data_IF_366554119670
#
_entry.id   IF_366554119670
#
_cell.length_a   1.000
_cell.length_b   1.000
_cell.length_c   1.000
_cell.angle_alpha   90.00
_cell.angle_beta   90.00
_cell.angle_gamma   90.00
#
_symmetry.space_group_name_H-M   'P 1'
#
loop_
_entity.id
_entity.type
_entity.pdbx_description
1 polymer ?
#
# COMPACT_ATOMS: atom_id res chain seq x y z
N UNK A 1 29.21 -2.11 -7.29
CA UNK A 1 31.00 -1.03 -7.69
C UNK A 1 32.03 -1.74 -8.25
N UNK A 2 33.23 -1.28 -9.64
CA UNK A 2 34.08 -2.15 -9.32
C UNK A 2 35.27 -1.10 -9.17
N UNK A 3 35.82 -2.24 -8.19
CA UNK A 3 37.29 -1.34 -7.18
C UNK A 3 38.08 -0.78 -8.34
N UNK A 4 38.48 0.01 -8.35
CA UNK A 4 39.73 0.77 -9.26
C UNK A 4 41.02 0.48 -8.72
N UNK A 5 41.28 0.25 -7.54
CA UNK A 5 42.65 -0.57 -6.92
C UNK A 5 42.46 -2.18 -6.61
N UNK A 6 43.15 -2.39 -6.11
CA UNK A 6 43.67 -3.79 -5.27
C UNK A 6 43.10 -3.80 -3.75
N UNK A 7 41.72 -4.21 -3.77
CA UNK A 7 41.32 -4.03 -2.28
C UNK A 7 41.36 -5.27 -1.68
N UNK A 8 42.61 -5.24 0.22
CA UNK A 8 42.79 -6.24 0.65
C UNK A 8 42.06 -6.37 1.72
N UNK A 9 42.19 -7.41 2.30
CA UNK A 9 41.33 -7.55 3.56
C UNK A 9 41.20 -7.24 4.59
N UNK A 10 40.23 -6.72 4.98
CA UNK A 10 39.90 -5.78 6.04
C UNK A 10 40.71 -4.27 5.43
N UNK A 11 40.34 -4.04 4.63
CA UNK A 11 40.57 -2.41 3.81
C UNK A 11 39.18 -1.94 3.83
N UNK A 12 38.82 -0.71 4.08
CA UNK A 12 37.69 -0.21 4.11
C UNK A 12 37.12 0.03 2.42
N UNK A 13 35.93 -0.40 2.16
CA UNK A 13 35.75 -0.51 0.75
C UNK A 13 34.59 1.12 0.57
N UNK A 14 34.98 1.86 -0.36
CA UNK A 14 34.68 3.44 -0.34
C UNK A 14 34.75 4.09 -1.63
N UNK A 15 34.25 5.18 -2.17
CA UNK A 15 34.33 5.84 -3.15
C UNK A 15 35.51 6.21 -3.56
N UNK A 16 36.16 6.00 -2.76
CA UNK A 16 37.59 6.33 -3.22
C UNK A 16 38.72 5.29 -3.41
N UNK A 17 38.13 3.80 -3.51
CA UNK A 17 38.79 2.65 -3.93
C UNK A 17 37.65 1.80 -5.14
N UNK A 18 36.65 2.20 -5.10
CA UNK A 18 35.51 1.55 -5.64
C UNK A 18 35.04 2.77 -6.67
N UNK A 19 34.59 2.67 -7.84
CA UNK A 19 33.72 3.52 -8.81
C UNK A 19 32.36 2.89 -9.13
N UNK A 20 31.39 3.63 -8.86
CA UNK A 20 29.98 3.40 -9.69
C UNK A 20 29.82 2.75 -10.90
N UNK A 21 30.86 3.11 -12.10
CA UNK A 21 30.76 2.98 -13.02
C UNK A 21 30.03 1.85 -13.73
N UNK A 22 29.26 2.16 -14.47
CA UNK A 22 27.90 1.27 -15.25
C UNK A 22 28.96 0.11 -15.97
N UNK A 23 29.87 -0.64 -15.65
CA UNK A 23 30.02 -1.80 -17.21
C UNK A 23 28.99 -2.17 -17.72
N UNK A 24 29.32 -1.66 -18.68
CA UNK A 24 27.58 -2.02 -20.06
C UNK A 24 28.58 -4.15 -19.88
N UNK A 25 28.26 -4.79 -18.85
CA UNK A 25 28.96 -5.95 -19.05
C UNK A 25 27.43 -6.68 -20.01
N UNK A 26 27.49 -7.38 -21.11
CA UNK A 26 26.49 -7.92 -21.73
C UNK A 26 26.08 -9.20 -21.57
N UNK A 27 25.13 -8.44 -20.11
CA UNK A 27 23.80 -9.14 -19.26
C UNK A 27 22.75 -9.84 -20.52
N UNK A 28 22.98 -10.97 -20.38
CA UNK A 28 21.72 -11.33 -21.38
C UNK A 28 20.76 -12.12 -20.25
N UNK A 29 19.62 -11.62 -20.36
CA UNK A 29 18.26 -12.16 -19.30
C UNK A 29 17.27 -13.01 -19.70
N UNK A 30 17.33 -14.36 -18.95
CA UNK A 30 16.71 -15.40 -19.58
C UNK A 30 17.11 -16.39 -20.60
N UNK A 31 18.51 -16.66 -20.07
CA UNK A 31 19.39 -17.68 -21.52
C UNK A 31 18.96 -18.82 -20.73
N UNK A 32 18.83 -18.94 -19.70
CA UNK A 32 18.43 -20.48 -18.64
C UNK A 32 16.70 -20.82 -18.90
N UNK A 33 16.01 -21.38 -19.70
CA UNK A 33 14.72 -22.18 -19.85
C UNK A 33 14.84 -23.20 -18.45
N UNK A 34 14.62 -22.82 -16.76
CA UNK A 34 14.34 -23.95 -15.79
C UNK A 34 12.51 -24.16 -16.46
N UNK A 35 12.61 -25.58 -16.25
CA UNK A 35 11.35 -26.12 -16.16
C UNK A 35 10.45 -26.10 -14.77
N UNK A 36 9.32 -25.42 -14.41
CA UNK A 36 8.92 -25.62 -13.84
C UNK A 36 8.43 -26.87 -13.42
N UNK A 37 8.39 -26.70 -11.65
CA UNK A 37 8.33 -27.66 -11.36
C UNK A 37 6.79 -28.58 -11.60
N UNK A 38 6.56 -29.89 -11.96
CA UNK A 38 5.24 -29.85 -11.41
C UNK A 38 3.98 -29.39 -10.75
N UNK A 39 3.25 -29.21 -11.11
CA UNK A 39 1.94 -28.45 -10.39
C UNK A 39 1.95 -29.78 -8.96
N UNK A 40 1.69 -29.27 -7.62
CA UNK A 40 1.58 -30.02 -6.68
C UNK A 40 -0.41 -30.24 -6.29
N UNK A 41 -0.60 -31.65 -5.75
CA UNK A 41 -1.55 -31.71 -6.08
C UNK A 41 -2.64 -30.45 -5.40
N UNK A 42 -4.05 -30.54 -5.64
CA UNK A 42 -4.58 -28.97 -5.63
C UNK A 42 -5.10 -29.44 -3.82
N UNK A 43 -4.67 -28.37 -3.08
CA UNK A 43 -4.74 -27.86 -1.69
C UNK A 43 -6.17 -26.72 -1.26
N UNK A 44 -6.41 -26.94 -0.60
CA UNK A 44 -7.81 -25.92 -0.41
C UNK A 44 -7.60 -25.16 0.87
N UNK A 45 -8.35 -24.23 0.92
CA UNK A 45 -8.32 -23.39 2.26
C UNK A 45 -9.30 -22.99 2.64
N UNK A 46 -9.59 -22.06 3.94
CA UNK A 46 -10.41 -21.72 4.17
C UNK A 46 -10.65 -20.09 3.85
N UNK A 47 -10.89 -19.00 3.10
CA UNK A 47 -10.98 -17.77 2.97
C UNK A 47 -11.78 -16.94 2.44
N UNK A 48 -10.87 -15.55 2.39
CA UNK A 48 -12.41 -14.41 2.23
C UNK A 48 -12.56 -14.05 0.57
N UNK A 49 -13.90 -14.93 -0.14
CA UNK A 49 -13.79 -14.56 -1.33
C UNK A 49 -14.63 -13.54 -1.73
N UNK A 50 -13.08 -12.81 -3.04
CA UNK A 50 -14.06 -11.46 -3.25
C UNK A 50 -14.57 -11.13 -4.55
N UNK A 51 -15.51 -10.13 -4.67
CA UNK A 51 -16.46 -10.26 -5.50
C UNK A 51 -15.74 -9.99 -7.36
N UNK A 52 -13.89 -10.11 -7.22
CA UNK A 52 -13.32 -10.10 -8.74
C UNK A 52 -12.88 -12.11 -8.44
N UNK A 53 -13.70 -12.40 -7.72
CA UNK A 53 -13.44 -14.01 -8.24
C UNK A 53 -12.19 -14.30 -7.30
N UNK A 54 -11.34 -13.61 -6.69
CA UNK A 54 -10.35 -13.69 -5.78
C UNK A 54 -10.27 -13.71 -4.63
N UNK A 55 -9.12 -14.57 -3.74
CA UNK A 55 -9.49 -15.37 -2.32
C UNK A 55 -8.65 -14.28 -1.54
N UNK A 56 -8.90 -14.13 0.12
CA UNK A 56 -7.56 -13.85 0.97
C UNK A 56 -7.54 -14.80 2.00
N UNK A 57 -6.57 -15.17 1.98
CA UNK A 57 -6.12 -15.73 3.61
C UNK A 57 -6.41 -14.96 5.09
N UNK A 58 -6.76 -13.80 4.35
CA UNK A 58 -6.66 -12.68 5.60
C UNK A 58 -7.91 -11.68 5.05
N UNK A 59 -8.31 -10.95 6.24
CA UNK A 59 -9.60 -9.80 6.33
C UNK A 59 -8.77 -8.67 6.68
N UNK A 60 -8.51 -7.56 6.73
CA UNK A 60 -7.66 -6.39 7.39
C UNK A 60 -7.98 -5.19 6.65
N UNK A 61 -8.50 -4.34 7.68
CA UNK A 61 -8.77 -2.90 6.94
C UNK A 61 -7.85 -2.20 6.57
N UNK A 62 -7.18 -1.51 5.44
CA UNK A 62 -6.36 -0.83 5.40
C UNK A 62 -6.88 0.59 5.55
N UNK A 63 -5.60 1.64 6.09
CA UNK A 63 -5.64 3.04 5.73
C UNK A 63 -4.36 3.67 5.69
N UNK A 64 -4.47 3.64 4.45
CA UNK A 64 -3.59 4.30 3.23
C UNK A 64 -3.26 5.79 3.05
N UNK A 65 -2.06 6.07 3.74
CA UNK A 65 -1.63 7.26 3.31
C UNK A 65 -1.34 7.31 1.43
N UNK A 66 -1.52 8.54 1.25
CA UNK A 66 -1.15 8.87 -0.16
C UNK A 66 0.72 9.84 0.20
N UNK A 67 0.36 10.54 0.51
CA UNK A 67 1.77 11.54 1.19
C UNK A 67 2.39 11.08 2.72
N UNK A 68 3.76 11.03 2.45
CA UNK A 68 4.37 10.71 4.05
C UNK A 68 3.59 11.97 5.22
N UNK A 69 2.85 12.88 5.31
CA UNK A 69 2.42 13.62 5.68
C UNK A 69 1.54 12.93 6.46
N UNK A 70 0.86 12.09 5.82
CA UNK A 70 -0.11 11.87 6.69
C UNK A 70 -0.40 10.33 7.35
N UNK A 71 1.29 10.12 6.71
CA UNK A 71 1.54 8.66 7.45
C UNK A 71 1.51 8.68 8.66
N UNK A 72 1.92 9.43 9.98
CA UNK A 72 2.04 9.01 11.06
C UNK A 72 0.33 9.14 11.87
N UNK A 73 -0.71 9.99 11.00
CA UNK A 73 -2.36 9.53 11.10
C UNK A 73 -2.59 8.81 11.07
N UNK A 74 -2.07 8.10 9.72
CA UNK A 74 -2.32 6.93 9.68
C UNK A 74 -2.00 5.69 10.31
N UNK A 75 -1.09 5.82 10.85
CA UNK A 75 -0.66 5.11 12.23
C UNK A 75 -1.50 5.16 13.40
N UNK A 76 -2.18 6.40 13.87
CA UNK A 76 -2.26 6.86 14.63
C UNK A 76 -4.30 6.21 14.47
N UNK A 77 -4.46 6.07 13.74
CA UNK A 77 -5.88 5.64 13.16
C UNK A 77 -6.03 4.01 13.72
N UNK A 78 -4.83 3.30 12.74
CA UNK A 78 -4.79 2.03 13.50
C UNK A 78 -4.71 1.57 14.54
N UNK A 79 -3.65 2.66 15.60
CA UNK A 79 -3.47 1.94 16.72
C UNK A 79 -4.67 2.30 17.54
N UNK A 80 -5.54 3.23 17.51
CA UNK A 80 -6.93 3.47 17.91
C UNK A 80 -8.21 2.29 17.91
N UNK A 81 -7.94 2.33 16.84
CA UNK A 81 -9.15 0.81 16.26
C UNK A 81 -8.13 -0.28 17.03
N UNK A 82 -7.16 -0.57 16.92
CA UNK A 82 -6.60 -2.01 17.94
C UNK A 82 -6.91 -1.94 19.26
N UNK A 83 -6.84 -0.69 20.03
CA UNK A 83 -7.53 -0.53 21.11
C UNK A 83 -8.74 -1.11 21.16
N UNK A 84 -9.46 -0.61 20.24
CA UNK A 84 -10.69 -1.09 20.25
C UNK A 84 -11.47 -2.69 20.76
N UNK A 85 -12.10 -3.78 20.72
CA UNK A 85 -12.23 -5.12 20.90
C UNK A 85 -12.35 -5.18 19.61
N UNK A 86 -11.60 -5.67 18.68
CA UNK A 86 -12.10 -6.76 17.57
C UNK A 86 -12.52 -7.75 17.83
N UNK A 87 -12.80 -8.47 18.70
CA UNK A 87 -13.01 -9.60 19.09
C UNK A 87 -14.47 -9.69 18.93
N UNK A 88 -15.16 -8.43 18.43
CA UNK A 88 -16.53 -8.26 18.15
C UNK A 88 -16.95 -8.78 16.96
N UNK A 89 -15.78 -8.25 15.94
CA UNK A 89 -15.85 -8.66 14.43
C UNK A 89 -15.22 -9.94 13.82
N UNK A 90 -15.54 -11.22 13.92
CA UNK A 90 -14.74 -12.23 14.19
C UNK A 90 -14.36 -12.27 12.46
N UNK A 91 -14.89 -11.80 11.79
CA UNK A 91 -14.39 -11.88 10.09
C UNK A 91 -12.87 -10.84 9.84
N UNK A 92 -13.28 -9.99 10.92
CA UNK A 92 -11.72 -8.82 10.85
C UNK A 92 -10.64 -9.35 11.68
N UNK A 93 -9.07 -9.46 10.65
CA UNK A 93 -8.27 -9.61 11.08
C UNK A 93 -7.16 -8.71 12.25
N UNK A 94 -7.54 -7.73 11.58
CA UNK A 94 -7.04 -6.39 11.92
C UNK A 94 -7.16 -4.76 10.91
N UNK A 95 -6.70 -3.89 11.84
CA UNK A 95 -6.44 -2.99 10.64
C UNK A 95 -4.98 -2.07 10.60
N UNK A 96 -4.76 -2.24 9.62
CA UNK A 96 -2.94 -2.35 8.68
C UNK A 96 -2.88 -0.65 8.45
N UNK A 97 -1.75 0.25 8.71
CA UNK A 97 -1.22 1.63 7.85
C UNK A 97 -0.79 1.31 7.13
N UNK A 98 -0.66 2.02 5.72
CA UNK A 98 -0.21 1.51 4.59
C UNK A 98 0.51 2.82 4.19
N UNK A 99 1.84 3.11 4.80
CA UNK A 99 2.50 4.38 4.94
C UNK A 99 4.03 4.35 3.55
N UNK A 100 4.34 5.34 3.47
CA UNK A 100 5.57 5.37 2.80
C UNK A 100 6.60 6.63 3.00
N UNK A 101 7.04 7.24 2.32
CA UNK A 101 8.20 8.63 2.85
C UNK A 101 7.97 9.02 1.40
N UNK A 102 7.03 8.82 0.56
CA UNK A 102 6.90 10.09 -0.74
C UNK A 102 5.35 10.87 -0.76
N UNK A 103 5.11 10.74 -2.28
CA UNK A 103 4.00 11.77 -2.34
C UNK A 103 3.73 13.12 -2.16
N UNK A 104 5.04 14.23 -2.04
CA UNK A 104 4.99 15.18 -1.85
C UNK A 104 6.32 15.54 -2.77
N UNK A 105 6.44 16.56 -3.48
CA UNK A 105 7.74 16.96 -3.85
C UNK A 105 8.54 16.18 -5.55
N UNK A 106 7.57 15.86 -5.58
CA UNK A 106 7.45 15.04 -7.34
C UNK A 106 7.03 15.64 -8.34
N UNK A 107 7.41 15.72 -9.61
CA UNK A 107 6.57 16.10 -10.78
C UNK A 107 5.18 15.44 -11.04
N UNK A 108 3.83 16.12 -11.00
CA UNK A 108 2.54 15.37 -11.70
C UNK A 108 3.02 14.91 -12.96
N UNK A 109 2.31 13.81 -12.92
CA UNK A 109 2.45 12.46 -13.78
C UNK A 109 3.57 11.81 -14.22
N UNK A 110 4.89 12.04 -13.37
CA UNK A 110 6.14 11.85 -13.47
C UNK A 110 6.41 10.39 -13.01
N UNK A 111 7.31 9.50 -13.61
CA UNK A 111 7.21 8.02 -13.19
C UNK A 111 7.24 7.55 -11.46
N UNK A 112 7.51 8.30 -11.34
CA UNK A 112 7.94 8.01 -9.73
C UNK A 112 6.05 8.27 -9.11
N UNK A 113 4.95 9.47 -9.92
CA UNK A 113 4.18 9.64 -9.38
C UNK A 113 3.20 8.37 -9.85
N UNK A 114 3.26 7.88 -10.73
CA UNK A 114 2.70 6.11 -11.67
C UNK A 114 2.91 5.07 -10.50
N UNK A 115 4.30 5.14 -10.63
CA UNK A 115 4.83 4.01 -9.45
C UNK A 115 3.87 3.82 -8.27
N UNK A 116 4.29 5.62 -7.25
CA UNK A 116 2.92 5.26 -6.64
C UNK A 116 1.78 5.19 -6.14
N UNK A 117 1.02 5.74 -6.77
CA UNK A 117 -0.14 5.63 -7.37
C UNK A 117 -0.90 4.18 -7.40
N UNK A 118 -0.03 3.40 -8.83
CA UNK A 118 -0.02 2.01 -9.08
C UNK A 118 0.30 0.63 -7.77
N UNK A 119 0.87 1.39 -6.96
CA UNK A 119 1.86 0.79 -5.87
C UNK A 119 0.52 0.37 -4.80
N UNK A 120 -0.15 1.98 -4.73
CA UNK A 120 -1.12 2.25 -3.01
C UNK A 120 -2.40 1.42 -3.86
N UNK A 121 -3.24 1.72 -5.22
CA UNK A 121 -4.07 1.22 -5.49
C UNK A 121 -3.71 -0.46 -5.65
N UNK A 122 -2.59 -1.48 -6.06
CA UNK A 122 -1.95 -2.33 -5.80
C UNK A 122 -2.97 -3.11 -4.45
N UNK A 123 -2.19 -2.01 -2.75
CA UNK A 123 -2.14 -2.07 -1.83
C UNK A 123 -3.92 -2.82 -1.08
N UNK A 124 -4.35 -1.28 -2.33
CA UNK A 124 -5.98 -1.33 -1.67
C UNK A 124 -6.65 -2.40 -2.10
N UNK A 125 -6.39 -3.12 -3.11
CA UNK A 125 -7.08 -4.28 -4.24
C UNK A 125 -6.40 -5.56 -4.08
N UNK A 126 -5.46 -5.32 -2.66
CA UNK A 126 -5.04 -6.80 -2.30
C UNK A 126 -6.04 -7.43 -2.04
N UNK A 127 -6.26 -9.08 -1.88
CA UNK A 127 -7.42 -9.92 -1.62
C UNK A 127 -7.72 -9.91 0.11
N UNK A 128 -6.47 -9.77 0.72
CA UNK A 128 -6.45 -9.69 2.31
C UNK A 128 -7.36 -8.33 2.61
N UNK A 129 -7.32 -7.13 1.96
CA UNK A 129 -8.01 -5.97 2.16
C UNK A 129 -9.20 -6.41 2.48
N UNK A 130 -9.96 -6.02 2.88
CA UNK A 130 -11.97 -5.90 2.58
C UNK A 130 -12.47 -4.68 2.22
N UNK A 131 -11.41 -3.39 3.41
CA UNK A 131 -12.31 -2.34 3.41
C UNK A 131 -10.97 -1.33 3.10
N UNK A 132 -10.89 0.05 2.70
CA UNK A 132 -9.65 0.71 3.48
C UNK A 132 -10.38 2.33 2.99
N UNK A 133 -9.51 2.93 4.22
CA UNK A 133 -9.65 4.26 4.19
C UNK A 133 -8.08 4.74 3.51
N UNK A 134 -8.16 6.16 2.44
CA UNK A 134 -7.70 6.93 1.81
C UNK A 134 -7.05 7.94 3.14
N UNK A 135 -6.05 8.61 3.32
CA UNK A 135 -5.50 10.03 4.45
C UNK A 135 -4.71 10.30 3.65
N UNK A 136 -5.25 11.75 2.96
CA UNK A 136 -4.56 12.45 2.29
C UNK A 136 -4.27 13.87 3.51
N UNK A 137 -3.20 14.83 2.82
CA UNK A 137 -2.90 15.83 3.54
C UNK A 137 -4.05 17.20 3.03
N UNK A 138 -3.77 17.25 1.68
CA UNK A 138 -5.27 18.25 1.01
C UNK A 138 -3.91 19.08 -0.11
N UNK A 139 -2.48 18.96 0.19
CA UNK A 139 -1.89 19.74 -0.83
C UNK A 139 -0.76 18.90 -1.18
N UNK A 140 -0.95 17.64 -1.69
CA UNK A 140 0.13 16.84 -2.10
C UNK A 140 -0.43 16.20 -3.53
N UNK A 141 1.43 16.02 -4.28
CA UNK A 141 1.26 15.62 -5.73
C UNK A 141 0.05 14.43 -6.17
N UNK A 142 0.10 13.49 -5.14
CA UNK A 142 -0.19 12.21 -4.93
C UNK A 142 -1.47 12.36 -4.58
N UNK A 143 -2.27 13.17 -4.94
CA UNK A 143 -4.11 13.14 -4.39
C UNK A 143 -4.72 12.13 -4.76
N UNK A 144 -5.52 11.93 -3.36
CA UNK A 144 -6.25 10.72 -3.56
C UNK A 144 -7.41 10.30 -4.44
N UNK A 145 -7.84 11.63 -5.33
CA UNK A 145 -8.80 12.53 -6.29
C UNK A 145 -8.23 11.32 -7.68
N UNK A 146 -7.02 11.30 -7.93
CA UNK A 146 -6.17 10.85 -9.07
C UNK A 146 -6.26 9.66 -8.72
N UNK A 147 -5.76 9.32 -7.50
CA UNK A 147 -5.88 7.82 -7.13
C UNK A 147 -7.26 7.05 -7.61
N UNK A 148 -8.53 7.72 -7.09
CA UNK A 148 -9.38 6.88 -7.50
C UNK A 148 -10.01 6.83 -9.14
N UNK A 149 -9.51 8.44 -9.84
CA UNK A 149 -10.17 8.13 -11.22
C UNK A 149 -9.15 7.10 -11.56
N UNK A 150 -7.57 7.37 -11.98
CA UNK A 150 -6.67 6.74 -12.86
C UNK A 150 -6.65 5.16 -12.50
N UNK A 151 -6.89 4.89 -11.19
CA UNK A 151 -7.02 3.31 -11.24
C UNK A 151 -7.35 2.31 -10.40
N UNK A 152 -9.22 3.29 -10.36
CA UNK A 152 -10.53 2.90 -10.43
C UNK A 152 -10.33 2.04 -9.16
N UNK A 153 -9.92 2.87 -7.89
CA UNK A 153 -9.88 2.30 -6.54
C UNK A 153 -11.71 2.65 -6.09
N UNK A 154 -12.16 1.04 -6.57
CA UNK A 154 -13.49 0.63 -6.24
C UNK A 154 -13.48 0.55 -4.70
N UNK A 155 -13.90 1.03 -3.43
CA UNK A 155 -14.09 -0.27 -2.27
C UNK A 155 -14.64 -1.40 -2.32
N UNK A 156 -13.39 -2.76 -2.17
CA UNK A 156 -14.06 -3.80 -2.69
C UNK A 156 -15.14 -3.83 -1.07
N UNK A 157 -16.50 -3.75 -0.65
CA UNK A 157 -17.19 -3.74 0.32
C UNK A 157 -17.28 -5.82 0.51
N UNK A 158 -16.99 -5.76 1.59
CA UNK A 158 -17.82 -6.98 2.21
C UNK A 158 -19.06 -7.36 1.61
N UNK A 159 -19.38 -8.43 1.17
CA UNK A 159 -20.93 -9.33 0.84
C UNK A 159 -22.10 -8.65 0.99
N UNK A 160 -22.09 -7.69 1.05
CA UNK A 160 -23.29 -7.18 1.41
C UNK A 160 -23.90 -5.35 1.22
N UNK A 161 -23.76 -5.10 0.67
CA UNK A 161 -23.48 -3.85 0.37
C UNK A 161 -23.41 -2.81 -1.21
N UNK A 162 -24.60 -2.38 -1.58
CA UNK A 162 -25.52 -2.14 -2.89
C UNK A 162 -24.66 -0.94 -3.55
N UNK A 163 -24.79 -0.99 -4.99
CA UNK A 163 -25.11 0.39 -5.96
C UNK A 163 -23.58 0.72 -6.30
N UNK A 164 -23.36 1.14 -7.64
CA UNK A 164 -21.90 1.35 -8.15
C UNK A 164 -21.10 2.67 -7.32
N UNK A 165 -22.28 3.42 -7.00
CA UNK A 165 -21.78 5.28 -6.59
C UNK A 165 -21.06 4.60 -4.87
N UNK A 166 -21.46 3.79 -3.62
CA UNK A 166 -21.50 3.81 -2.84
C UNK A 166 -19.97 2.74 -2.77
N UNK A 167 -19.43 2.78 -3.80
CA UNK A 167 -17.56 1.73 -3.64
C UNK A 167 -16.83 2.52 -3.54
N UNK A 168 -16.17 4.07 -4.37
CA UNK A 168 -15.12 4.49 -3.98
C UNK A 168 -14.80 4.76 -2.13
N UNK A 169 -13.27 4.44 -2.32
CA UNK A 169 -12.52 4.39 -0.54
C UNK A 169 -12.99 5.93 -0.31
N UNK A 170 -13.25 5.45 1.23
CA UNK A 170 -13.51 7.04 2.02
C UNK A 170 -12.24 7.94 1.83
N UNK A 171 -12.07 8.96 1.30
CA UNK A 171 -11.38 9.96 1.16
C UNK A 171 -10.74 11.04 2.64
N UNK A 172 -10.08 11.04 3.35
CA UNK A 172 -10.27 12.53 4.18
C UNK A 172 -8.93 12.90 4.27
N UNK A 173 -8.62 14.30 4.13
CA UNK A 173 -7.65 15.21 4.08
C UNK A 173 -7.70 16.10 5.54
N UNK A 174 -6.41 15.79 5.71
CA UNK A 174 -6.12 16.33 6.82
C UNK A 174 -6.56 17.71 7.33
N UNK A 175 -6.18 18.69 6.43
CA UNK A 175 -6.44 20.29 6.54
C UNK A 175 -8.06 20.55 6.36
N UNK A 176 -8.35 19.58 5.06
CA UNK A 176 -9.95 19.96 5.42
C UNK A 176 -10.73 19.82 6.49
N UNK A 177 -10.19 18.65 7.03
CA UNK A 177 -10.70 18.12 8.67
C UNK A 177 -10.34 19.07 9.58
N UNK A 178 -9.55 19.57 9.54
CA UNK A 178 -8.85 20.90 10.27
C UNK A 178 -8.06 20.35 11.32
N UNK A 179 -7.00 19.19 10.98
CA UNK A 179 -5.88 18.88 11.16
C UNK A 179 -5.72 17.57 12.01
N UNK A 180 -4.69 16.97 12.79
CA UNK A 180 -4.45 15.28 13.09
C UNK A 180 -5.24 14.79 14.03
N UNK A 181 -5.62 15.60 14.92
CA UNK A 181 -6.47 14.96 15.82
C UNK A 181 -7.81 14.57 15.31
N UNK A 182 -8.53 15.62 14.77
CA UNK A 182 -9.74 15.59 14.51
C UNK A 182 -9.78 14.52 12.96
N UNK A 183 -8.96 14.65 12.56
CA UNK A 183 -8.99 13.38 11.39
C UNK A 183 -8.42 11.97 11.66
N UNK A 184 -8.13 11.76 12.94
CA UNK A 184 -7.86 10.53 14.03
C UNK A 184 -9.42 10.26 14.55
N UNK A 185 -9.81 11.46 15.01
CA UNK A 185 -11.09 11.05 15.48
C UNK A 185 -12.36 10.48 14.52
N UNK A 186 -12.44 11.19 13.46
CA UNK A 186 -13.63 11.17 12.10
C UNK A 186 -12.97 9.74 11.53
N UNK A 187 -11.83 9.24 11.29
CA UNK A 187 -11.23 8.14 10.61
C UNK A 187 -11.87 7.12 11.53
N UNK A 188 -11.27 6.97 12.99
CA UNK A 188 -11.89 5.80 13.76
C UNK A 188 -13.75 5.73 13.76
N UNK A 189 -14.48 7.34 13.92
CA UNK A 189 -15.61 6.83 13.70
C UNK A 189 -16.14 6.20 12.54
N UNK A 190 -15.74 6.52 11.42
CA UNK A 190 -15.91 5.96 10.03
C UNK A 190 -15.61 3.89 10.12
N UNK A 191 -14.61 4.30 10.21
CA UNK A 191 -13.96 2.58 10.23
C UNK A 191 -14.63 2.03 11.29
N UNK A 192 -15.41 2.28 12.33
CA UNK A 192 -15.89 1.55 13.27
C UNK A 192 -17.64 1.41 12.81
N UNK A 193 -17.81 2.27 11.72
CA UNK A 193 -19.18 1.92 10.91
C UNK A 193 -19.16 1.00 10.13
N UNK A 194 -17.72 0.87 9.33
CA UNK A 194 -17.69 -0.81 8.28
C UNK A 194 -17.23 -1.48 9.05
N UNK A 195 -16.59 -1.87 10.18
CA UNK A 195 -16.92 -2.93 11.06
C UNK A 195 -17.90 -4.11 11.36
#
# INVERSE_FOLDING_TARGET
>A
GSAMVPISVGQWVHVQNVSIEREQAGYEFCTELIEPPKPAEPRTFMGYRRKDGRAGTRNYIAVISTVNCSATTARYVAQELAKSDLSRYPNIDGVIPVVHKSGCAFAYNSDDHHLLNRTLAGFARHPNIAACLVLGLGCETAQAGHLQESHGLVQLNGANRREPDDSLPMVLNIQEVGGVRKTVDKAVGVLRELL
#
